data_IF_652347493418
#
_entry.id   IF_652347493418
#
_cell.length_a   1.000
_cell.length_b   1.000
_cell.length_c   1.000
_cell.angle_alpha   90.00
_cell.angle_beta   90.00
_cell.angle_gamma   90.00
#
_symmetry.space_group_name_H-M   'P 1'
#
loop_
_entity.id
_entity.type
_entity.pdbx_description
1 polymer ?
#
# COMPACT_ATOMS: atom_id res chain seq x y z
N UNK A 1 2.21 -0.23 -13.88
CA UNK A 1 0.82 -0.51 -13.53
C UNK A 1 0.70 0.80 -12.97
N UNK A 2 0.25 1.82 -13.23
CA UNK A 2 -0.67 3.19 -12.42
C UNK A 2 -1.20 2.91 -11.56
N UNK A 3 -1.41 3.07 -10.08
CA UNK A 3 -2.82 2.51 -9.29
C UNK A 3 -3.75 4.42 -9.64
N UNK A 4 -3.78 4.38 -10.81
CA UNK A 4 -4.62 5.86 -11.19
C UNK A 4 -6.34 5.42 -11.33
N UNK A 5 -7.36 6.20 -10.23
CA UNK A 5 -8.29 6.13 -9.74
C UNK A 5 -9.20 5.04 -9.08
N UNK A 6 -7.74 3.88 -8.45
CA UNK A 6 -8.28 3.21 -7.47
C UNK A 6 -7.57 2.92 -6.20
N UNK A 7 -8.59 3.26 -5.09
CA UNK A 7 -8.08 2.97 -3.67
C UNK A 7 -7.85 2.02 -3.35
N UNK A 8 -6.73 1.64 -3.17
CA UNK A 8 -5.83 0.33 -2.24
C UNK A 8 -5.08 0.40 -0.88
N UNK A 9 -5.56 -0.93 0.00
CA UNK A 9 -4.22 -0.69 1.15
C UNK A 9 -3.20 -0.99 0.70
N UNK A 10 -2.05 -0.60 1.16
CA UNK A 10 -0.91 -1.28 0.63
C UNK A 10 0.20 -1.04 1.98
N UNK A 11 1.14 -1.75 2.18
CA UNK A 11 2.25 -1.74 3.10
C UNK A 11 3.31 -0.59 2.24
N UNK A 12 3.50 0.34 2.95
CA UNK A 12 4.76 1.45 2.49
C UNK A 12 6.09 1.26 3.46
N UNK A 13 6.99 1.16 2.31
CA UNK A 13 8.57 1.29 3.15
C UNK A 13 9.15 2.64 2.86
N UNK A 14 9.56 3.59 3.64
CA UNK A 14 10.21 4.56 2.72
C UNK A 14 11.58 4.29 2.92
N UNK A 15 11.97 4.97 1.57
CA UNK A 15 13.36 5.03 1.47
C UNK A 15 14.37 6.03 1.12
N UNK A 16 15.34 6.40 1.65
CA UNK A 16 15.87 7.76 1.54
C UNK A 16 15.60 8.67 -0.35
N UNK A 17 15.85 9.87 -0.08
CA UNK A 17 15.73 10.83 -1.33
C UNK A 17 14.05 10.40 -1.74
N UNK A 18 12.73 10.30 -0.90
CA UNK A 18 11.06 10.98 -0.52
C UNK A 18 11.06 9.37 -1.45
N UNK A 19 11.48 8.60 -1.46
CA UNK A 19 11.38 7.03 -2.50
C UNK A 19 10.10 6.05 -1.75
N UNK A 20 9.61 5.90 -2.08
CA UNK A 20 8.55 4.64 -1.44
C UNK A 20 8.78 3.37 -1.93
N UNK A 21 8.66 1.75 -1.75
CA UNK A 21 8.25 0.58 -1.86
C UNK A 21 6.86 0.57 -1.75
N UNK A 22 6.04 0.22 -2.64
CA UNK A 22 4.77 0.23 -2.85
C UNK A 22 4.64 -1.57 -2.34
N UNK A 23 4.05 -2.23 -1.38
CA UNK A 23 3.67 -3.51 -1.36
C UNK A 23 2.79 -4.46 -2.02
N UNK A 24 2.62 -5.05 -2.65
CA UNK A 24 1.59 -5.93 -3.33
C UNK A 24 1.19 -6.99 -2.99
N UNK A 25 0.44 -8.36 -3.13
CA UNK A 25 0.18 -9.43 -2.14
C UNK A 25 1.18 -9.91 -3.04
N UNK A 26 1.13 -10.17 -4.25
CA UNK A 26 2.29 -10.93 -5.42
C UNK A 26 3.93 -10.05 -5.77
N UNK A 27 3.90 -9.14 -5.75
CA UNK A 27 4.69 -8.18 -6.30
C UNK A 27 5.08 -7.04 -5.57
N UNK A 28 6.15 -5.91 -5.64
CA UNK A 28 6.47 -5.00 -4.96
C UNK A 28 7.01 -3.84 -6.50
N UNK A 29 7.11 -2.41 -6.17
CA UNK A 29 7.73 -1.64 -6.86
C UNK A 29 7.84 -0.54 -6.28
N UNK A 30 8.92 0.72 -6.79
CA UNK A 30 9.49 1.61 -5.68
C UNK A 30 9.04 2.90 -7.04
N UNK A 31 8.53 4.08 -6.28
CA UNK A 31 8.29 5.16 -6.47
C UNK A 31 8.20 6.44 -5.70
N UNK A 32 8.60 7.84 -6.67
CA UNK A 32 8.65 8.43 -5.95
C UNK A 32 7.07 8.81 -4.76
N UNK A 33 7.64 9.41 -3.46
CA UNK A 33 6.16 9.94 -2.66
C UNK A 33 5.26 10.75 -3.20
N UNK A 34 5.51 11.62 -4.76
CA UNK A 34 4.36 12.78 -4.99
C UNK A 34 3.44 11.73 -6.02
N UNK A 35 4.26 10.50 -6.84
CA UNK A 35 3.16 9.52 -7.75
C UNK A 35 2.17 9.10 -7.17
N UNK A 36 1.78 9.48 -5.60
CA UNK A 36 0.94 8.56 -4.85
C UNK A 36 0.16 9.59 -3.79
N UNK A 37 -0.75 9.52 -3.85
CA UNK A 37 -1.44 9.79 -2.51
C UNK A 37 -2.07 9.25 -1.63
N UNK A 38 -1.50 9.57 -0.24
CA UNK A 38 -1.66 9.02 0.87
C UNK A 38 -2.79 9.40 1.43
N UNK A 39 -3.84 8.52 1.45
CA UNK A 39 -5.49 9.06 2.31
C UNK A 39 -5.10 9.04 3.55
N UNK A 40 -4.86 7.50 4.60
CA UNK A 40 -4.74 7.72 5.65
C UNK A 40 -3.83 6.47 6.11
N UNK A 41 -3.51 6.57 6.87
CA UNK A 41 -2.97 4.76 7.57
C UNK A 41 -3.65 4.26 8.31
N UNK A 42 -3.71 2.85 7.68
CA UNK A 42 -4.67 2.03 8.56
C UNK A 42 -4.10 1.57 10.13
N UNK A 43 -4.77 1.27 11.45
CA UNK A 43 -4.68 1.46 12.49
C UNK A 43 -5.17 0.26 12.86
N UNK A 44 -6.47 -0.43 12.77
CA UNK A 44 -7.00 -1.75 13.27
C UNK A 44 -7.41 -2.69 12.10
N UNK A 45 -7.32 -3.38 12.13
CA UNK A 45 -8.24 -4.10 10.86
C UNK A 45 -9.05 -5.03 12.26
N UNK A 46 -10.44 -5.54 11.53
CA UNK A 46 -10.99 -6.57 11.91
C UNK A 46 -11.57 -7.36 11.13
N UNK A 47 -11.20 -8.53 11.27
CA UNK A 47 -12.04 -9.92 11.37
C UNK A 47 -12.90 -11.21 11.32
N UNK A 48 -14.10 -10.40 10.55
CA UNK A 48 -14.98 -11.55 10.84
C UNK A 48 -14.24 -12.96 10.64
N UNK A 49 -14.95 -14.03 11.71
CA UNK A 49 -13.98 -15.01 11.85
C UNK A 49 -14.23 -16.17 11.00
N UNK A 50 -14.26 -15.76 9.79
CA UNK A 50 -14.87 -16.80 8.64
C UNK A 50 -13.13 -17.42 8.52
N UNK A 51 -13.37 -18.51 9.30
CA UNK A 51 -11.94 -19.57 9.18
C UNK A 51 -12.30 -20.18 7.69
N UNK A 52 -11.43 -20.07 6.89
CA UNK A 52 -11.01 -20.69 5.59
C UNK A 52 -10.49 -21.98 6.25
N UNK A 53 -11.06 -23.42 6.15
CA UNK A 53 -10.20 -25.03 6.57
C UNK A 53 -9.59 -24.83 5.40
#
# INVERSE_FOLDING_TARGET
MAIDGNHTVRELTKLPNNRLIVHGSSSFFACAEIEIKIIAKATKCITNGLRFN
#
